data_IF_501531155767
#
_entry.id   IF_501531155767
#
_cell.length_a   1.000
_cell.length_b   1.000
_cell.length_c   1.000
_cell.angle_alpha   90.00
_cell.angle_beta   90.00
_cell.angle_gamma   90.00
#
_symmetry.space_group_name_H-M   'P 1'
#
loop_
_entity.id
_entity.type
_entity.pdbx_description
1 polymer ?
#
# COMPACT_ATOMS: atom_id res chain seq x y z
N UNK A 1 8.16 -8.43 -21.67
CA UNK A 1 7.94 -8.68 -20.45
C UNK A 1 7.26 -8.80 -20.30
N UNK A 2 6.65 -9.05 -19.57
CA UNK A 2 6.52 -9.96 -19.15
C UNK A 2 5.90 -10.40 -17.88
N UNK A 3 6.32 -10.36 -17.58
CA UNK A 3 5.34 -10.40 -16.23
C UNK A 3 3.80 -10.36 -16.35
N UNK A 4 3.53 -10.12 -16.87
CA UNK A 4 2.52 -9.95 -16.81
C UNK A 4 1.29 -11.21 -16.48
N UNK A 5 1.94 -12.18 -16.81
CA UNK A 5 0.67 -13.01 -16.56
C UNK A 5 0.28 -13.12 -15.09
N UNK A 6 -0.62 -11.80 -14.94
CA UNK A 6 -1.00 -12.23 -13.34
C UNK A 6 -2.24 -13.14 -13.33
N UNK A 7 -2.90 -13.09 -14.18
CA UNK A 7 -4.39 -13.56 -14.06
C UNK A 7 -4.92 -14.65 -13.17
N UNK A 8 -4.11 -15.35 -13.16
CA UNK A 8 -4.13 -16.38 -11.83
C UNK A 8 -4.02 -15.91 -10.51
N UNK A 9 -3.59 -14.55 -10.49
CA UNK A 9 -3.89 -13.35 -8.51
C UNK A 9 -4.82 -12.96 -8.77
N UNK A 10 -5.25 -12.78 -7.24
CA UNK A 10 -6.77 -12.07 -7.05
C UNK A 10 -6.40 -10.77 -7.66
N UNK A 11 -7.64 -10.16 -8.30
CA UNK A 11 -7.75 -8.57 -7.99
C UNK A 11 -7.13 -7.56 -7.84
N UNK A 12 -7.24 -7.74 -6.06
CA UNK A 12 -6.44 -6.56 -5.46
C UNK A 12 -5.08 -6.98 -5.12
N UNK A 13 -4.47 -8.05 -5.87
CA UNK A 13 -3.43 -8.35 -5.54
C UNK A 13 -2.69 -7.75 -6.62
N UNK A 14 -3.51 -7.98 -7.86
CA UNK A 14 -3.05 -7.70 -9.04
C UNK A 14 -2.47 -6.09 -9.10
N UNK A 15 -3.80 -5.16 -8.49
CA UNK A 15 -3.17 -4.01 -8.56
C UNK A 15 -2.14 -3.32 -8.11
N UNK A 16 -2.02 -3.73 -6.44
CA UNK A 16 -1.16 -3.57 -5.40
C UNK A 16 0.44 -4.45 -6.66
N UNK A 17 0.53 -5.20 -6.74
CA UNK A 17 1.59 -5.81 -7.59
C UNK A 17 2.43 -5.21 -8.40
N UNK A 18 0.89 -4.89 -9.34
CA UNK A 18 1.63 -4.56 -10.43
C UNK A 18 1.86 -2.71 -10.46
N UNK A 19 1.38 -2.26 -9.73
CA UNK A 19 1.87 -0.66 -9.34
C UNK A 19 3.22 -0.68 -9.00
N UNK A 20 3.57 -1.29 -7.95
CA UNK A 20 4.76 -1.70 -7.17
C UNK A 20 6.02 -2.19 -8.24
N UNK A 21 5.99 -3.04 -9.37
CA UNK A 21 6.84 -3.67 -9.95
C UNK A 21 6.63 -2.53 -10.82
N UNK A 22 5.78 -2.08 -11.59
CA UNK A 22 6.30 -0.39 -12.42
C UNK A 22 6.83 0.64 -12.11
N UNK A 23 6.57 0.86 -10.81
CA UNK A 23 8.03 2.14 -10.11
C UNK A 23 8.94 1.56 -9.68
N UNK A 24 9.11 0.30 -9.85
CA UNK A 24 10.68 -0.26 -9.34
C UNK A 24 11.09 -0.39 -10.82
N UNK A 25 10.67 -0.68 -11.91
CA UNK A 25 10.85 -0.48 -13.60
C UNK A 25 11.35 1.07 -13.82
N UNK A 26 10.42 1.75 -13.32
CA UNK A 26 10.58 3.38 -13.52
C UNK A 26 11.68 3.97 -12.88
N UNK A 27 12.34 3.32 -11.37
CA UNK A 27 13.19 3.63 -10.82
C UNK A 27 14.85 2.84 -11.44
N UNK A 28 14.47 1.44 -12.24
CA UNK A 28 15.67 1.06 -12.59
C UNK A 28 15.88 1.94 -14.16
N UNK A 29 14.97 2.31 -14.80
CA UNK A 29 15.47 2.64 -16.35
C UNK A 29 15.88 4.45 -15.82
N UNK A 30 15.80 4.76 -14.83
CA UNK A 30 16.31 6.09 -14.34
C UNK A 30 17.86 5.64 -13.73
N UNK A 31 18.17 4.11 -13.38
CA UNK A 31 19.39 4.68 -13.09
C UNK A 31 19.47 4.57 -11.41
N UNK A 32 18.63 4.27 -10.82
CA UNK A 32 18.58 4.54 -9.54
C UNK A 32 19.08 3.28 -8.96
N UNK A 33 19.31 2.99 -8.14
CA UNK A 33 19.69 1.55 -7.28
C UNK A 33 18.54 1.70 -5.64
N UNK A 34 18.08 0.71 -5.68
CA UNK A 34 17.18 0.20 -4.43
C UNK A 34 17.46 1.00 -3.23
N UNK A 35 18.41 1.24 -2.75
CA UNK A 35 18.58 1.46 -1.99
C UNK A 35 19.07 2.83 -1.71
N UNK A 36 18.93 3.86 -2.76
CA UNK A 36 18.90 4.69 -3.07
C UNK A 36 17.14 5.38 -3.28
N UNK A 37 16.58 4.59 -3.28
CA UNK A 37 14.93 5.15 -2.99
C UNK A 37 14.47 4.91 -1.71
N UNK A 38 13.54 5.65 -1.31
CA UNK A 38 13.15 6.06 0.16
C UNK A 38 11.79 5.35 0.14
N UNK A 39 11.28 4.29 0.94
CA UNK A 39 9.85 3.66 0.60
C UNK A 39 8.88 4.42 1.83
N UNK A 40 7.98 5.07 1.65
CA UNK A 40 6.68 5.28 2.70
C UNK A 40 5.56 4.34 2.19
N UNK A 41 4.68 3.74 3.10
CA UNK A 41 3.44 2.77 3.02
C UNK A 41 2.39 3.63 3.55
N UNK A 42 1.23 4.19 3.30
CA UNK A 42 0.32 4.55 4.59
C UNK A 42 -1.16 4.04 3.31
N UNK A 43 -1.87 3.53 4.25
CA UNK A 43 -3.45 2.98 3.86
C UNK A 43 -3.57 1.69 4.10
N UNK A 44 -4.49 1.05 3.41
CA UNK A 44 -5.31 -0.41 3.60
C UNK A 44 -6.11 -0.56 4.73
N UNK A 45 -7.00 0.48 4.99
CA UNK A 45 -8.16 0.53 6.23
C UNK A 45 -9.14 -0.35 5.63
N UNK A 46 -9.82 -0.50 6.85
CA UNK A 46 -11.10 -0.74 6.46
C UNK A 46 -12.18 0.06 6.97
N UNK A 47 -12.34 0.99 6.33
CA UNK A 47 -13.46 2.12 6.91
C UNK A 47 -14.77 2.33 7.00
N UNK A 48 -14.80 0.83 6.07
CA UNK A 48 -16.70 0.68 6.02
C UNK A 48 -16.81 -0.29 6.89
N UNK A 49 -18.42 -0.09 7.28
CA UNK A 49 -18.45 -1.21 8.89
C UNK A 49 -18.77 -2.62 8.24
N UNK A 50 -17.50 -3.63 8.56
CA UNK A 50 -18.10 -4.84 8.28
C UNK A 50 -17.85 -5.73 9.42
N UNK A 51 -19.06 -6.73 9.01
CA UNK A 51 -19.17 -7.70 10.26
C UNK A 51 -18.14 -8.79 10.16
N UNK A 52 -17.10 -8.67 10.80
CA UNK A 52 -16.10 -9.43 10.61
C UNK A 52 -16.33 -11.39 10.97
N UNK A 53 -17.51 -11.28 12.11
CA UNK A 53 -17.41 -12.10 12.64
C UNK A 53 -18.08 -13.12 11.62
N UNK A 54 -18.41 -12.53 10.79
CA UNK A 54 -19.13 -13.31 9.16
C UNK A 54 -18.59 -13.56 7.87
N UNK A 55 -16.93 -13.28 7.87
CA UNK A 55 -16.50 -13.39 6.60
C UNK A 55 -14.63 -14.24 7.67
N UNK A 56 -14.47 -15.46 6.95
CA UNK A 56 -13.53 -15.82 7.15
C UNK A 56 -12.63 -15.63 6.02
N UNK A 57 -12.26 -14.21 5.48
CA UNK A 57 -11.79 -13.91 4.67
C UNK A 57 -10.91 -12.29 5.15
N UNK A 58 -9.39 -12.35 5.05
CA UNK A 58 -8.98 -10.79 5.06
C UNK A 58 -10.10 -10.13 4.42
N UNK A 59 -9.90 -8.64 4.92
CA UNK A 59 -10.47 -7.66 4.29
C UNK A 59 -9.50 -7.23 2.67
N UNK A 60 -9.77 -6.42 2.04
CA UNK A 60 -9.29 -5.83 0.75
C UNK A 60 -8.19 -5.15 1.04
N UNK A 61 -8.29 -4.41 1.95
CA UNK A 61 -7.23 -3.44 2.99
C UNK A 61 -6.08 -4.11 3.51
N UNK A 62 -6.30 -5.40 4.64
CA UNK A 62 -5.42 -6.04 4.47
C UNK A 62 -4.45 -6.64 3.96
N UNK A 63 -5.30 -7.30 2.59
CA UNK A 63 -4.94 -7.91 1.63
C UNK A 63 -3.44 -6.80 0.43
N UNK A 64 -4.38 -6.09 0.68
CA UNK A 64 -3.67 -4.89 -0.42
C UNK A 64 -2.15 -4.54 1.07
N UNK A 65 -2.55 -4.37 2.00
CA UNK A 65 -0.74 -4.14 2.69
C UNK A 65 -0.03 -5.24 2.74
N UNK A 66 -1.05 -6.77 2.68
CA UNK A 66 0.25 -7.92 2.76
C UNK A 66 0.78 -7.97 1.15
N UNK A 67 0.54 -7.78 0.63
CA UNK A 67 0.60 -8.25 -1.23
C UNK A 67 1.38 -6.29 -1.27
N UNK A 68 1.70 -5.18 -0.74
CA UNK A 68 2.50 -3.93 -0.57
C UNK A 68 3.70 -4.35 -0.17
N UNK A 69 4.09 -4.96 0.80
CA UNK A 69 4.95 -5.57 2.00
C UNK A 69 5.78 -6.72 1.07
N UNK A 70 5.54 -7.45 1.31
CA UNK A 70 5.44 -8.95 0.49
C UNK A 70 6.02 -8.43 -0.99
N UNK A 71 5.77 -7.48 -2.10
CA UNK A 71 6.09 -7.32 -3.48
C UNK A 71 7.25 -6.53 -3.33
N UNK A 72 7.64 -5.49 -2.54
CA UNK A 72 8.13 -4.70 -1.92
C UNK A 72 9.89 -5.28 -1.58
N UNK A 73 9.39 -6.40 -0.79
CA UNK A 73 10.31 -6.67 -0.36
C UNK A 73 11.00 -7.73 -1.43
N UNK A 74 10.40 -8.30 -1.98
CA UNK A 74 10.71 -9.09 -3.47
C UNK A 74 11.72 -8.43 -4.28
N UNK A 75 11.15 -6.89 -4.59
CA UNK A 75 11.97 -5.94 -5.52
C UNK A 75 13.00 -5.05 -4.56
N UNK A 76 13.62 -6.00 -3.48
CA UNK A 76 15.05 -5.03 -2.72
C UNK A 76 14.63 -4.01 -2.49
N UNK A 77 13.37 -2.92 -2.00
CA UNK A 77 13.17 -1.84 -1.52
C UNK A 77 13.51 -2.52 -0.29
N UNK A 78 13.53 -0.90 0.78
CA UNK A 78 13.14 -1.23 2.34
C UNK A 78 12.58 -0.06 2.85
N UNK A 79 11.09 -0.20 3.34
CA UNK A 79 10.19 0.65 3.98
C UNK A 79 10.72 1.65 5.14
N UNK A 80 10.78 2.57 5.02
CA UNK A 80 11.50 3.66 6.09
C UNK A 80 10.27 3.81 6.87
N UNK A 81 9.12 3.83 5.96
CA UNK A 81 7.86 4.38 7.44
C UNK A 81 6.85 3.70 6.93
N UNK A 82 5.94 3.34 7.98
CA UNK A 82 4.34 2.80 7.45
C UNK A 82 3.33 3.24 8.29
N UNK A 83 2.40 3.50 8.24
CA UNK A 83 1.02 3.12 8.53
C UNK A 83 0.03 2.80 7.93
N UNK A 84 -0.02 1.74 8.28
CA UNK A 84 -1.09 0.70 7.49
C UNK A 84 -2.37 0.13 8.30
N UNK A 85 -3.13 -0.44 7.71
CA UNK A 85 -4.58 -0.82 8.06
C UNK A 85 -5.34 -0.57 8.95
N UNK A 86 -5.94 -1.24 10.12
CA UNK A 86 -6.81 -0.26 11.16
C UNK A 86 -8.08 0.22 10.40
N UNK A 87 -8.78 0.62 10.86
CA UNK A 87 -9.79 1.49 10.86
C UNK A 87 -10.12 2.70 10.24
N UNK A 88 -9.39 3.72 9.94
CA UNK A 88 -9.14 5.03 10.06
C UNK A 88 -8.77 5.25 8.29
N UNK A 89 -9.32 5.88 7.54
CA UNK A 89 -8.39 6.74 6.31
C UNK A 89 -7.24 7.37 7.14
N UNK A 90 -6.68 7.94 5.70
CA UNK A 90 -5.50 8.49 6.40
C UNK A 90 -5.44 9.88 5.25
N UNK A 91 -5.02 11.39 5.55
CA UNK A 91 -4.73 11.94 4.53
C UNK A 91 -3.09 12.40 4.55
N UNK A 92 -2.57 12.35 3.80
CA UNK A 92 -1.64 12.50 3.71
C UNK A 92 -0.90 14.23 3.08
N UNK A 93 0.16 14.82 3.36
CA UNK A 93 0.95 15.75 2.63
C UNK A 93 2.14 15.41 2.34
N UNK A 94 2.32 15.22 0.96
CA UNK A 94 4.00 14.60 0.91
C UNK A 94 4.43 16.25 0.10
N UNK A 95 5.72 16.33 0.90
CA UNK A 95 7.00 17.13 0.18
C UNK A 95 7.60 16.83 -0.47
N UNK A 96 7.09 17.17 -1.56
CA UNK A 96 8.34 16.52 -2.88
C UNK A 96 9.75 17.21 -2.59
N UNK A 97 10.27 18.13 -2.10
CA UNK A 97 11.38 18.81 -1.75
C UNK A 97 11.71 18.02 -1.10
N UNK A 98 11.53 17.45 0.18
CA UNK A 98 12.25 16.88 1.60
C UNK A 98 11.80 15.10 1.43
N UNK A 99 10.51 15.28 0.76
CA UNK A 99 10.45 13.79 1.29
C UNK A 99 9.47 13.47 2.63
N UNK A 100 9.44 14.53 2.65
CA UNK A 100 8.57 14.07 4.34
C UNK A 100 6.99 14.29 4.19
N UNK A 101 6.26 12.96 4.93
CA UNK A 101 4.65 12.66 4.83
C UNK A 101 4.57 13.30 6.47
N UNK A 102 3.63 14.33 5.97
CA UNK A 102 2.40 14.37 7.38
C UNK A 102 1.32 13.45 7.14
N UNK A 103 0.90 13.03 8.46
CA UNK A 103 0.43 12.26 8.08
C UNK A 103 -1.30 12.74 9.78
N UNK A 104 -2.72 12.07 8.97
CA UNK A 104 -3.48 12.14 9.62
C UNK A 104 -4.56 11.41 9.50
N UNK A 105 -5.22 10.78 10.41
CA UNK A 105 -6.00 9.37 10.70
C UNK A 105 -6.98 10.60 11.11
N UNK A 106 -7.94 9.90 10.11
CA UNK A 106 -9.65 10.67 9.38
C UNK A 106 -10.83 9.59 11.09
N UNK A 107 -11.11 10.28 11.25
CA UNK A 107 -12.00 9.71 12.19
C UNK A 107 -13.09 8.26 11.63
N UNK A 108 -13.17 7.49 12.29
CA UNK A 108 -13.18 6.34 12.10
C UNK A 108 -15.51 6.83 11.53
N UNK A 109 -15.48 5.26 10.65
CA UNK A 109 -16.69 5.51 10.03
C UNK A 109 -18.24 5.67 11.18
N UNK A 110 -17.80 5.17 11.94
CA UNK A 110 -19.08 5.31 13.03
C UNK A 110 -18.80 7.28 13.44
N UNK A 111 -18.16 7.66 13.82
CA UNK A 111 -17.99 8.55 14.19
C UNK A 111 -18.30 9.67 13.31
N UNK A 112 -18.14 9.17 12.21
CA UNK A 112 -18.53 10.55 10.90
C UNK A 112 -20.08 10.99 10.97
N UNK A 113 -21.15 9.36 11.29
CA UNK A 113 -22.30 9.40 11.43
C UNK A 113 -22.68 10.55 12.70
N UNK A 114 -21.95 11.06 13.29
CA UNK A 114 -22.63 11.60 14.42
C UNK A 114 -22.59 13.17 13.91
#
# INVERSE_FOLDING_TARGET
MTGVQTCALPIWHRYVDFSIRYLAQQFDNLGARRHEVEVKLFGGADVLPVDRALTARPTVGAQNCQAAVEVLAEEGFTVSASDLGGVRGRRIHFHTGTGEVLLHRLAAWSERLR
#
